data_IF_941207829042
#
_entry.id   IF_941207829042
#
_cell.length_a   1.000
_cell.length_b   1.000
_cell.length_c   1.000
_cell.angle_alpha   90.00
_cell.angle_beta   90.00
_cell.angle_gamma   90.00
#
_symmetry.space_group_name_H-M   'P 1'
#
loop_
_entity.id
_entity.type
_entity.pdbx_description
1 polymer ?
#
# COMPACT_ATOMS: atom_id res chain seq x y z
N UNK A 1 27.46 8.62 -15.69
CA UNK A 1 25.99 8.52 -16.34
C UNK A 1 25.97 7.30 -16.68
N UNK A 2 24.72 6.54 -16.01
CA UNK A 2 24.44 5.10 -15.79
C UNK A 2 23.33 4.88 -17.63
N UNK A 3 23.91 4.11 -17.95
CA UNK A 3 23.31 3.82 -19.04
C UNK A 3 21.26 3.30 -18.90
N UNK A 4 20.43 4.43 -19.83
CA UNK A 4 18.57 4.14 -19.37
C UNK A 4 18.57 2.90 -20.19
N UNK A 5 19.27 2.28 -20.76
CA UNK A 5 19.02 1.16 -21.74
C UNK A 5 19.48 -0.18 -21.16
N UNK A 6 18.86 -1.31 -21.79
CA UNK A 6 19.16 -3.03 -21.73
C UNK A 6 20.22 -3.41 -22.40
N UNK A 7 21.57 -4.23 -22.40
CA UNK A 7 22.56 -4.33 -22.72
C UNK A 7 22.61 -5.23 -24.04
N UNK A 8 20.89 -6.46 -24.45
CA UNK A 8 20.66 -7.12 -24.97
C UNK A 8 20.04 -7.07 -26.21
N UNK A 9 19.05 -5.51 -25.51
CA UNK A 9 17.59 -5.82 -26.67
C UNK A 9 17.51 -4.23 -26.85
N UNK A 10 18.49 -3.23 -26.98
CA UNK A 10 18.42 -2.06 -26.43
C UNK A 10 17.19 -1.30 -26.25
N UNK A 11 15.81 -1.90 -25.42
CA UNK A 11 14.49 -1.26 -24.97
C UNK A 11 14.81 -0.14 -24.23
N UNK A 12 14.13 0.62 -23.51
CA UNK A 12 13.93 1.30 -22.51
C UNK A 12 13.46 0.17 -21.43
N UNK A 13 14.26 0.37 -19.84
CA UNK A 13 14.17 -0.70 -18.75
C UNK A 13 12.66 -0.72 -18.71
N UNK A 14 11.50 0.07 -18.73
CA UNK A 14 10.29 0.10 -18.16
C UNK A 14 9.20 -0.71 -18.98
N UNK A 15 9.58 -1.37 -20.40
CA UNK A 15 9.26 -2.48 -21.64
C UNK A 15 10.00 -3.70 -21.17
N UNK A 16 10.49 -4.55 -19.94
CA UNK A 16 10.28 -5.45 -19.64
C UNK A 16 9.80 -6.08 -18.77
N UNK A 17 8.78 -5.29 -17.62
CA UNK A 17 8.04 -5.74 -16.65
C UNK A 17 6.57 -5.57 -16.45
N UNK A 18 6.19 -5.53 -17.99
CA UNK A 18 4.92 -5.06 -17.64
C UNK A 18 3.29 -6.42 -18.09
N UNK A 19 3.94 -7.18 -18.31
CA UNK A 19 3.50 -8.38 -18.47
C UNK A 19 2.99 -9.53 -16.95
N UNK A 20 2.56 -9.46 -15.92
CA UNK A 20 2.14 -10.07 -15.67
C UNK A 20 0.94 -10.66 -15.19
N UNK A 21 0.19 -11.72 -15.97
CA UNK A 21 -1.30 -11.79 -16.54
C UNK A 21 -1.80 -11.88 -15.32
N UNK A 22 -1.16 -12.42 -14.00
CA UNK A 22 -2.22 -12.41 -12.96
C UNK A 22 -2.23 -10.67 -11.99
N UNK A 23 -4.13 -10.49 -12.04
CA UNK A 23 -4.15 -9.91 -11.49
C UNK A 23 -4.22 -9.84 -10.02
N UNK A 24 -3.54 -9.55 -9.30
CA UNK A 24 -3.27 -9.92 -7.66
C UNK A 24 -3.21 -8.71 -7.12
N UNK A 25 -3.76 -8.64 -6.41
CA UNK A 25 -3.69 -7.50 -4.87
C UNK A 25 -2.30 -7.48 -4.48
N UNK A 26 -2.11 -5.93 -3.66
CA UNK A 26 -0.94 -5.64 -3.07
C UNK A 26 -0.71 -6.87 -1.53
N UNK A 27 -1.97 -7.09 -0.79
CA UNK A 27 -2.16 -7.74 -0.05
C UNK A 27 -1.48 -9.35 -0.39
N UNK A 28 -2.27 -9.74 -1.63
CA UNK A 28 -1.37 -10.88 -1.67
C UNK A 28 0.00 -10.79 -2.76
N UNK A 29 0.47 -9.94 -3.37
CA UNK A 29 1.69 -9.51 -3.16
C UNK A 29 2.91 -9.99 -2.06
N UNK A 30 2.36 -9.22 -1.19
CA UNK A 30 2.79 -8.69 0.31
C UNK A 30 2.89 -10.40 0.90
N UNK A 31 1.65 -11.31 0.96
CA UNK A 31 1.64 -12.65 1.86
C UNK A 31 1.00 -12.00 3.11
N UNK A 32 0.30 -11.07 3.60
CA UNK A 32 -0.36 -10.83 4.45
C UNK A 32 -1.49 -11.64 4.24
N UNK A 33 -1.56 -12.54 5.30
CA UNK A 33 -2.31 -13.12 5.16
C UNK A 33 -3.73 -12.68 6.26
N UNK A 34 -5.25 -12.56 5.87
CA UNK A 34 -6.40 -11.62 5.95
C UNK A 34 -6.72 -11.84 7.53
N UNK A 35 -5.46 -11.36 8.58
CA UNK A 35 -6.06 -10.80 10.06
C UNK A 35 -6.94 -9.82 9.75
N UNK A 36 -8.21 -9.27 9.11
CA UNK A 36 -9.20 -9.08 9.19
C UNK A 36 -10.15 -9.59 10.11
N UNK A 37 -9.57 -9.13 11.65
CA UNK A 37 -10.68 -9.46 12.69
C UNK A 37 -9.99 -8.93 14.21
N UNK A 38 -9.24 -7.75 13.52
CA UNK A 38 -8.99 -6.99 15.56
C UNK A 38 -9.85 -6.05 15.52
N UNK A 39 -10.84 -6.75 16.21
CA UNK A 39 -11.96 -5.63 16.56
C UNK A 39 -11.52 -4.58 17.67
N UNK A 40 -11.64 -3.30 17.33
CA UNK A 40 -11.53 -2.20 18.43
C UNK A 40 -12.02 -2.43 19.94
N UNK A 41 -11.42 -3.02 20.39
CA UNK A 41 -11.83 -3.54 21.84
C UNK A 41 -11.56 -2.11 22.49
N UNK A 42 -12.28 -1.45 23.17
CA UNK A 42 -11.55 -0.32 24.16
C UNK A 42 -11.66 -1.04 25.55
N UNK A 43 -10.51 -0.86 26.09
CA UNK A 43 -10.25 -1.60 27.39
C UNK A 43 -11.04 -0.71 28.50
N UNK A 44 -12.31 -0.49 28.98
CA UNK A 44 -12.73 -0.40 30.71
C UNK A 44 -13.99 -0.84 30.26
N UNK A 45 -14.52 -2.15 31.13
CA UNK A 45 -15.85 -2.22 31.91
C UNK A 45 -15.78 -3.90 32.22
N UNK A 46 -16.23 -4.07 33.49
CA UNK A 46 -16.12 -5.12 34.22
C UNK A 46 -17.31 -6.33 33.76
N UNK A 47 -16.43 -7.18 33.81
CA UNK A 47 -16.91 -8.27 33.73
C UNK A 47 -18.69 -8.68 35.10
N UNK A 48 -19.32 -9.54 34.77
CA UNK A 48 -20.37 -10.34 34.00
C UNK A 48 -21.66 -10.60 34.15
N UNK A 49 -22.81 -9.72 33.71
CA UNK A 49 -24.17 -10.87 33.38
C UNK A 49 -25.01 -9.87 32.19
N UNK A 50 -25.84 -11.02 31.74
CA UNK A 50 -27.20 -10.71 31.09
C UNK A 50 -27.37 -9.97 30.24
N UNK A 51 -27.89 -10.74 28.59
CA UNK A 51 -29.01 -10.56 28.13
C UNK A 51 -28.55 -9.40 27.22
N UNK A 52 -28.77 -10.20 25.68
CA UNK A 52 -29.31 -9.49 24.13
C UNK A 52 -28.07 -8.74 23.31
N UNK A 53 -26.66 -8.43 22.96
CA UNK A 53 -26.23 -8.22 22.03
C UNK A 53 -27.02 -8.03 20.86
N UNK A 54 -26.98 -7.08 19.86
CA UNK A 54 -27.46 -6.89 18.79
C UNK A 54 -26.62 -7.39 17.80
N UNK A 55 -27.49 -8.09 16.57
CA UNK A 55 -26.49 -8.77 15.25
C UNK A 55 -25.83 -8.02 14.84
N UNK A 56 -24.52 -8.15 14.95
CA UNK A 56 -23.00 -7.96 14.24
C UNK A 56 -23.70 -7.95 12.62
N UNK A 57 -23.49 -6.75 11.96
CA UNK A 57 -23.41 -6.32 10.63
C UNK A 57 -21.79 -6.40 9.98
N UNK A 58 -21.14 -7.55 9.70
CA UNK A 58 -20.02 -7.58 8.99
C UNK A 58 -20.97 -6.92 7.42
N UNK A 59 -20.31 -5.69 7.26
CA UNK A 59 -20.44 -5.32 5.81
C UNK A 59 -19.73 -6.28 4.72
N UNK A 60 -20.57 -6.22 3.79
CA UNK A 60 -20.51 -7.57 2.61
C UNK A 60 -18.96 -6.51 1.90
N UNK A 61 -18.57 -7.92 1.65
CA UNK A 61 -17.27 -7.51 0.85
C UNK A 61 -17.74 -7.53 -0.57
N UNK A 62 -16.85 -6.46 -0.67
CA UNK A 62 -17.54 -5.94 -2.08
C UNK A 62 -16.20 -6.46 -3.44
N UNK A 63 -16.59 -6.91 -4.56
CA UNK A 63 -15.70 -7.66 -5.52
C UNK A 63 -15.68 -6.96 -6.37
N UNK A 64 -14.29 -5.82 -6.21
CA UNK A 64 -13.65 -4.77 -7.01
C UNK A 64 -14.56 -5.13 -8.28
N UNK A 65 -14.42 -6.34 -9.14
CA UNK A 65 -14.85 -5.95 -10.76
C UNK A 65 -15.95 -6.39 -10.78
N UNK A 66 -16.96 -5.99 -9.80
CA UNK A 66 -18.37 -6.07 -9.82
C UNK A 66 -18.62 -4.86 -9.73
N UNK A 67 -17.72 -3.86 -9.21
CA UNK A 67 -17.83 -2.22 -9.56
C UNK A 67 -17.40 -2.11 -10.68
N UNK A 68 -16.82 -2.44 -11.53
CA UNK A 68 -16.12 -2.37 -12.60
C UNK A 68 -14.86 -1.43 -12.20
N UNK A 69 -13.76 -1.56 -11.35
CA UNK A 69 -12.65 -1.53 -11.12
C UNK A 69 -11.82 -2.86 -10.65
N UNK A 70 -10.17 -2.43 -10.59
CA UNK A 70 -9.76 -3.31 -11.01
C UNK A 70 -9.05 -3.60 -9.66
N UNK A 71 -9.32 -2.61 -8.54
CA UNK A 71 -9.10 -3.16 -7.23
C UNK A 71 -10.38 -1.63 -6.73
N UNK A 72 -10.76 -2.05 -5.23
CA UNK A 72 -11.16 -0.89 -4.39
C UNK A 72 -10.88 -0.97 -3.27
N UNK A 73 -10.90 -0.28 -2.09
CA UNK A 73 -10.58 0.42 -0.96
C UNK A 73 -11.13 -0.68 -0.15
N UNK A 74 -10.60 -1.56 0.84
CA UNK A 74 -11.56 -3.10 1.19
C UNK A 74 -11.88 -1.99 2.54
N UNK A 75 -13.58 -2.67 2.45
CA UNK A 75 -14.70 -2.15 3.85
C UNK A 75 -14.99 -1.04 3.58
N UNK A 76 -14.48 -0.64 2.34
CA UNK A 76 -15.23 0.67 1.72
C UNK A 76 -16.82 0.30 1.11
N UNK A 77 -17.88 0.91 1.60
CA UNK A 77 -19.44 0.49 1.08
C UNK A 77 -19.31 0.89 -0.48
N UNK A 78 -20.19 0.26 -1.20
CA UNK A 78 -20.05 0.51 -2.74
C UNK A 78 -20.72 1.59 -3.34
N UNK A 79 -21.55 2.59 -2.24
CA UNK A 79 -22.08 3.94 -2.61
C UNK A 79 -20.97 5.01 -2.60
N UNK A 80 -19.80 4.64 -1.57
CA UNK A 80 -18.92 5.43 -1.22
C UNK A 80 -17.65 5.06 -2.16
N UNK A 81 -17.37 3.89 -3.07
CA UNK A 81 -16.59 3.61 -3.63
C UNK A 81 -16.36 4.56 -5.03
N UNK A 82 -17.34 5.33 -5.42
CA UNK A 82 -17.26 6.27 -6.56
C UNK A 82 -16.95 7.88 -6.01
N UNK A 83 -17.43 8.16 -4.88
CA UNK A 83 -17.10 9.15 -4.26
C UNK A 83 -15.25 9.25 -3.98
N UNK A 84 -14.64 8.42 -3.26
CA UNK A 84 -13.66 7.58 -3.26
C UNK A 84 -12.62 8.19 -4.55
N UNK A 85 -13.00 7.32 -5.65
CA UNK A 85 -12.38 7.91 -6.70
C UNK A 85 -12.04 8.61 -7.17
N UNK A 86 -13.49 10.01 -7.18
CA UNK A 86 -13.80 11.30 -7.29
C UNK A 86 -12.71 12.18 -7.10
N UNK A 87 -12.01 11.59 -5.47
CA UNK A 87 -10.94 12.75 -5.45
C UNK A 87 -9.39 12.05 -5.93
N UNK A 88 -9.71 11.26 -6.83
CA UNK A 88 -8.08 11.03 -7.49
C UNK A 88 -8.06 11.77 -8.71
N UNK A 89 -6.71 11.75 -9.56
CA UNK A 89 -6.61 12.18 -11.11
C UNK A 89 -7.08 10.75 -11.71
N UNK A 90 -8.06 11.30 -12.36
CA UNK A 90 -9.02 10.52 -13.16
C UNK A 90 -7.64 9.46 -14.40
N UNK A 91 -6.43 9.78 -14.70
CA UNK A 91 -5.70 8.55 -15.00
C UNK A 91 -5.15 7.76 -14.67
N UNK A 92 -5.62 7.68 -13.15
CA UNK A 92 -5.03 6.90 -11.86
C UNK A 92 -6.08 5.94 -11.27
N UNK A 93 -7.02 6.20 -11.79
CA UNK A 93 -8.48 5.53 -11.28
C UNK A 93 -8.45 4.13 -11.69
N UNK A 94 -8.22 2.90 -10.85
CA UNK A 94 -7.71 1.55 -11.74
C UNK A 94 -9.51 1.02 -11.80
N UNK A 95 -9.93 1.95 -12.98
CA UNK A 95 -11.26 1.35 -13.72
C UNK A 95 -10.90 -0.07 -14.56
N UNK A 96 -11.94 -0.79 -14.77
CA UNK A 96 -11.64 -2.03 -15.57
C UNK A 96 -11.09 -1.81 -17.27
N UNK A 97 -10.41 -2.19 -18.01
CA UNK A 97 -10.13 -1.96 -19.10
C UNK A 97 -9.47 -0.47 -19.54
N UNK A 98 -9.16 0.43 -18.25
CA UNK A 98 -9.13 1.99 -18.74
C UNK A 98 -6.92 2.19 -18.33
N UNK A 99 -6.91 2.89 -18.64
CA UNK A 99 -5.42 3.19 -18.73
C UNK A 99 -5.26 3.42 -16.94
N UNK A 100 -6.25 3.66 -15.95
CA UNK A 100 -5.74 3.92 -14.91
C UNK A 100 -5.16 2.43 -14.05
N UNK A 101 -6.03 1.51 -14.37
CA UNK A 101 -5.72 0.04 -14.58
C UNK A 101 -4.08 -0.05 -14.55
N UNK A 102 -3.53 -0.04 -16.02
CA UNK A 102 -2.43 -0.26 -16.36
C UNK A 102 -1.55 1.10 -15.51
N UNK A 103 -2.05 1.85 -15.10
CA UNK A 103 -1.16 2.69 -13.91
C UNK A 103 -0.77 1.99 -13.21
N UNK A 104 -2.36 1.30 -12.19
CA UNK A 104 -2.16 0.54 -11.06
C UNK A 104 -0.95 -0.61 -11.11
N UNK A 105 -1.04 -0.96 -12.39
CA UNK A 105 -0.76 -2.25 -12.34
C UNK A 105 1.31 -2.33 -12.24
N UNK A 106 1.17 -0.82 -12.84
CA UNK A 106 2.67 0.01 -13.32
C UNK A 106 2.95 -0.08 -11.76
N UNK A 107 2.16 0.39 -11.02
CA UNK A 107 2.77 1.39 -9.63
C UNK A 107 2.57 -0.26 -8.76
N UNK A 108 2.64 -0.97 -8.98
CA UNK A 108 2.40 -2.32 -7.98
C UNK A 108 3.77 -2.76 -7.90
N UNK A 109 4.36 -2.91 -9.58
CA UNK A 109 5.67 -3.72 -10.16
C UNK A 109 6.72 -2.61 -9.19
N UNK A 110 6.63 -1.47 -9.57
CA UNK A 110 7.86 -0.50 -9.33
C UNK A 110 7.57 0.13 -7.61
N UNK A 111 6.24 0.07 -6.87
CA UNK A 111 6.20 0.29 -5.11
C UNK A 111 6.68 -1.13 -4.70
N UNK A 112 6.11 -2.53 -4.97
CA UNK A 112 6.64 -3.40 -4.26
C UNK A 112 7.03 -4.48 -5.26
N UNK A 113 8.65 -4.22 -5.71
CA UNK A 113 9.27 -5.16 -6.21
C UNK A 113 9.73 -6.45 -5.42
N UNK A 114 9.28 -7.62 -6.57
CA UNK A 114 9.38 -8.69 -5.85
C UNK A 114 11.23 -9.07 -5.38
N UNK A 115 11.50 -8.34 -5.66
CA UNK A 115 13.27 -9.23 -4.95
C UNK A 115 13.47 -8.13 -3.37
N UNK A 116 12.61 -7.25 -3.18
CA UNK A 116 12.31 -6.93 -2.18
C UNK A 116 11.36 -8.11 -1.14
N UNK A 117 10.71 -8.47 -1.88
CA UNK A 117 9.70 -9.38 -0.83
C UNK A 117 9.89 -10.86 -0.48
N UNK A 118 10.64 -11.25 -1.22
CA UNK A 118 11.31 -12.81 -0.92
C UNK A 118 12.98 -13.57 -1.91
N UNK A 119 13.48 -14.05 -1.09
CA UNK A 119 14.68 -14.52 -1.22
C UNK A 119 14.59 -15.16 -2.96
N UNK A 120 13.67 -15.28 -3.17
CA UNK A 120 13.49 -16.31 -4.69
C UNK A 120 13.59 -15.73 -5.57
N UNK A 121 13.33 -13.74 -5.81
CA UNK A 121 13.05 -13.34 -6.97
C UNK A 121 14.86 -12.58 -6.80
N UNK A 122 15.82 -12.38 -5.61
CA UNK A 122 17.13 -12.22 -5.90
C UNK A 122 18.21 -13.12 -5.95
N UNK A 123 18.18 -12.78 -7.79
CA UNK A 123 19.19 -13.72 -8.81
C UNK A 123 20.22 -13.71 -8.36
N UNK A 124 20.66 -12.52 -7.90
CA UNK A 124 22.18 -11.96 -7.87
C UNK A 124 22.83 -11.72 -6.11
N UNK A 125 22.00 -12.39 -4.99
CA UNK A 125 22.11 -11.72 -4.30
C UNK A 125 23.20 -13.45 -3.44
N UNK A 126 24.13 -12.82 -3.37
CA UNK A 126 25.25 -13.95 -2.32
C UNK A 126 24.72 -14.75 -1.19
N UNK A 127 25.11 -16.01 -1.21
CA UNK A 127 24.48 -17.06 0.31
C UNK A 127 24.60 -15.79 1.61
N UNK A 128 26.16 -15.35 1.48
CA UNK A 128 26.10 -14.50 2.46
C UNK A 128 25.20 -13.16 3.02
N UNK A 129 25.12 -13.12 2.38
CA UNK A 129 24.05 -11.56 2.14
C UNK A 129 22.60 -12.05 2.89
N UNK A 130 22.17 -13.27 2.90
CA UNK A 130 20.57 -13.89 2.79
C UNK A 130 20.25 -13.99 3.93
N UNK A 131 21.10 -13.70 5.38
CA UNK A 131 20.34 -13.24 6.65
C UNK A 131 20.31 -12.20 6.96
N UNK A 132 20.80 -11.00 6.33
CA UNK A 132 20.85 -9.82 6.60
C UNK A 132 19.64 -9.37 5.52
N UNK A 133 19.33 -10.18 4.46
CA UNK A 133 18.15 -10.02 3.90
C UNK A 133 16.61 -10.12 4.55
N UNK A 134 16.90 -11.22 5.36
CA UNK A 134 15.67 -11.99 5.89
C UNK A 134 15.27 -11.18 7.09
N UNK A 135 16.11 -10.77 7.77
CA UNK A 135 16.45 -9.61 8.95
C UNK A 135 15.90 -8.40 8.29
N UNK A 136 15.80 -7.90 7.44
CA UNK A 136 15.48 -6.81 6.66
C UNK A 136 14.05 -7.18 6.24
N UNK A 137 13.41 -8.02 5.67
CA UNK A 137 12.41 -8.37 5.76
C UNK A 137 10.90 -8.73 6.78
N UNK A 138 11.91 -9.24 7.74
CA UNK A 138 11.23 -8.78 9.11
C UNK A 138 11.22 -7.83 9.57
N UNK A 139 12.05 -6.83 10.11
CA UNK A 139 12.14 -5.80 10.52
C UNK A 139 10.85 -5.03 9.69
N UNK A 140 10.92 -4.79 8.30
CA UNK A 140 9.70 -4.04 7.64
C UNK A 140 8.55 -4.72 7.58
N UNK A 141 8.20 -6.17 8.21
CA UNK A 141 7.08 -6.28 8.17
C UNK A 141 6.73 -6.14 9.36
N UNK A 142 7.21 -6.19 10.31
CA UNK A 142 6.51 -6.34 12.16
C UNK A 142 6.69 -4.66 12.26
N UNK A 143 7.87 -3.99 11.56
CA UNK A 143 8.32 -2.02 12.00
C UNK A 143 7.39 -1.55 11.17
N UNK A 144 7.64 -1.40 10.11
CA UNK A 144 7.44 -0.32 9.41
C UNK A 144 6.06 -0.38 8.15
N UNK A 145 6.09 -1.76 7.33
CA UNK A 145 4.79 -1.93 6.31
C UNK A 145 3.74 -1.98 6.85
N UNK A 146 2.70 -1.61 6.43
CA UNK A 146 1.18 -1.42 6.97
C UNK A 146 0.33 -1.11 6.04
N UNK A 147 -0.91 -1.09 5.80
CA UNK A 147 -1.65 -0.94 4.98
C UNK A 147 -2.80 0.16 5.11
N UNK A 148 -3.43 1.22 4.54
CA UNK A 148 -3.91 2.32 5.40
C UNK A 148 -5.24 1.73 4.91
N UNK A 149 -6.40 2.18 5.45
CA UNK A 149 -7.93 1.86 5.04
C UNK A 149 -8.53 3.27 5.10
N UNK A 150 -9.88 3.16 3.80
CA UNK A 150 -10.74 4.22 4.55
C UNK A 150 -11.74 4.23 5.50
N UNK A 151 -11.61 5.37 5.67
CA UNK A 151 -12.50 6.06 6.79
C UNK A 151 -13.85 6.46 5.78
N UNK A 152 -14.56 6.13 5.92
CA UNK A 152 -16.33 6.31 5.01
C UNK A 152 -17.12 7.66 5.70
N UNK A 153 -16.60 7.89 6.66
CA UNK A 153 -16.85 9.23 7.82
C UNK A 153 -15.92 9.54 8.64
N UNK A 154 -15.27 10.52 8.67
CA UNK A 154 -14.45 10.81 10.05
C UNK A 154 -15.22 11.25 11.36
N UNK A 155 -14.74 10.49 12.14
CA UNK A 155 -15.86 11.03 13.81
C UNK A 155 -15.64 12.53 13.95
N UNK A 156 -14.08 12.82 14.03
CA UNK A 156 -14.07 14.53 14.17
C UNK A 156 -13.37 14.93 12.99
N UNK A 157 -13.32 16.29 12.83
CA UNK A 157 -12.05 17.56 12.05
C UNK A 157 -10.70 17.26 12.30
N UNK A 158 -10.01 16.82 11.46
CA UNK A 158 -8.46 16.58 11.18
C UNK A 158 -8.59 17.28 10.18
N UNK A 159 -6.55 17.53 10.68
CA UNK A 159 -5.83 18.43 9.27
C UNK A 159 -5.27 17.09 8.51
N UNK A 160 -5.21 17.13 6.92
CA UNK A 160 -4.65 16.32 6.40
C UNK A 160 -3.08 16.43 6.77
N UNK A 161 -2.51 15.51 7.43
CA UNK A 161 -0.74 14.91 7.35
C UNK A 161 0.34 15.28 6.44
N UNK A 162 -0.11 15.32 4.88
CA UNK A 162 0.58 15.74 3.58
C UNK A 162 0.06 17.55 3.29
N UNK A 163 -1.01 17.76 3.13
CA UNK A 163 -1.15 19.12 2.45
C UNK A 163 -1.62 20.15 3.47
N UNK A 164 -1.60 20.09 5.00
CA UNK A 164 -2.29 20.48 6.13
C UNK A 164 -3.54 21.40 5.77
N UNK A 165 -4.41 20.57 5.11
CA UNK A 165 -5.89 21.28 4.65
C UNK A 165 -6.80 20.21 5.44
N UNK A 166 -7.78 21.08 5.53
CA UNK A 166 -9.10 20.55 6.66
C UNK A 166 -9.65 19.20 6.05
N UNK A 167 -9.80 18.47 7.13
CA UNK A 167 -10.60 16.95 6.47
C UNK A 167 -11.94 17.30 7.74
N UNK A 168 -13.14 17.64 7.51
CA UNK A 168 -14.07 17.84 8.00
C UNK A 168 -14.69 16.47 8.59
N UNK A 169 -15.52 16.40 9.68
CA UNK A 169 -16.34 14.99 10.21
C UNK A 169 -17.10 14.75 9.25
N UNK A 170 -17.47 13.13 8.79
CA UNK A 170 -18.02 12.90 8.03
C UNK A 170 -17.79 12.76 6.78
N UNK A 171 -16.46 13.45 6.34
CA UNK A 171 -16.09 13.15 5.32
C UNK A 171 -15.28 11.83 5.22
N UNK A 172 -14.73 11.23 4.08
CA UNK A 172 -13.76 10.69 3.63
C UNK A 172 -12.31 10.79 4.15
N UNK A 173 -11.59 9.97 4.78
CA UNK A 173 -10.27 10.01 5.22
C UNK A 173 -9.36 8.60 4.96
N UNK A 174 -8.17 8.64 4.12
CA UNK A 174 -7.31 7.63 4.36
C UNK A 174 -6.73 7.64 5.98
N UNK A 175 -6.99 6.90 6.69
CA UNK A 175 -6.25 6.14 8.04
C UNK A 175 -5.19 5.01 7.62
N UNK A 176 -3.59 5.31 8.43
CA UNK A 176 -2.67 4.78 8.56
C UNK A 176 -2.16 4.46 9.96
N UNK A 177 -2.67 2.95 10.15
CA UNK A 177 -2.47 3.05 11.48
C UNK A 177 -1.56 3.24 12.42
N UNK A 178 -0.20 3.37 11.52
CA UNK A 178 1.03 3.36 12.14
C UNK A 178 1.38 4.59 12.42
N UNK A 179 0.88 5.42 12.30
CA UNK A 179 1.02 7.03 12.40
C UNK A 179 -0.22 7.22 13.46
N UNK A 180 -0.56 6.76 14.04
CA UNK A 180 -2.35 6.81 14.95
C UNK A 180 -3.39 7.19 14.88
N UNK A 181 -4.55 7.20 15.37
CA UNK A 181 -5.75 7.20 15.09
C UNK A 181 -6.30 8.45 14.93
N UNK A 182 -5.41 9.74 15.13
CA UNK A 182 -5.81 11.11 15.22
C UNK A 182 -5.27 11.77 13.73
N UNK A 183 -4.39 11.21 12.96
CA UNK A 183 -3.54 11.26 11.32
C UNK A 183 -4.21 10.62 10.53
N UNK A 184 -4.97 11.59 9.82
CA UNK A 184 -5.45 11.23 8.11
C UNK A 184 -4.93 11.99 7.24
N UNK A 185 -5.48 11.37 6.14
CA UNK A 185 -4.90 12.03 4.56
C UNK A 185 -5.95 12.27 3.45
N UNK A 186 -6.62 13.06 2.91
CA UNK A 186 -7.16 13.33 1.68
C UNK A 186 -6.94 11.95 1.29
N UNK A 187 -7.64 11.45 0.21
CA UNK A 187 -7.34 10.11 -0.64
C UNK A 187 -6.45 10.27 -1.79
N UNK A 188 -6.02 11.65 -2.62
CA UNK A 188 -5.03 11.90 -3.49
C UNK A 188 -3.48 12.16 -2.40
N UNK A 189 -3.75 12.59 -1.28
CA UNK A 189 -2.89 13.04 -0.27
C UNK A 189 -1.97 12.00 -0.03
N UNK A 190 -2.29 10.69 -0.09
CA UNK A 190 -1.89 9.28 0.26
C UNK A 190 -0.76 9.20 -0.49
N UNK A 191 0.34 9.56 -0.41
CA UNK A 191 1.37 9.23 -1.19
C UNK A 191 3.16 9.45 -0.77
N UNK A 192 3.42 8.49 -1.64
CA UNK A 192 4.87 8.52 -0.84
C UNK A 192 5.86 10.09 -0.88
N UNK A 193 6.27 9.83 0.19
CA UNK A 193 7.29 11.23 0.34
C UNK A 193 8.46 11.58 -0.45
N UNK A 194 8.88 10.68 -1.26
CA UNK A 194 10.33 10.33 -2.54
C UNK A 194 9.49 10.51 -4.02
N UNK A 195 8.95 9.86 -4.33
CA UNK A 195 8.24 9.77 -5.48
C UNK A 195 7.23 11.00 -5.89
N UNK A 196 6.13 11.14 -5.01
CA UNK A 196 4.84 11.56 -4.93
C UNK A 196 3.78 11.00 -5.63
N UNK A 197 3.88 9.79 -6.33
CA UNK A 197 3.11 8.79 -6.21
C UNK A 197 2.01 8.41 -5.06
N UNK A 198 0.93 7.84 -5.77
CA UNK A 198 -0.67 7.68 -4.50
C UNK A 198 0.32 5.93 -4.44
N UNK A 199 0.16 6.10 -2.79
CA UNK A 199 0.61 4.40 -1.87
C UNK A 199 -0.14 3.12 -2.81
N UNK A 200 0.24 2.47 -4.03
CA UNK A 200 -0.49 1.86 -4.62
C UNK A 200 -1.50 0.40 -3.67
N UNK A 201 -2.74 0.38 -3.46
CA UNK A 201 -3.62 0.01 -2.91
C UNK A 201 -3.48 0.05 -1.10
N UNK A 202 -3.10 1.24 -0.98
CA UNK A 202 -3.15 1.96 0.65
C UNK A 202 -1.86 1.05 1.18
N UNK A 203 -1.02 0.74 0.55
CA UNK A 203 0.24 0.05 1.19
C UNK A 203 1.41 0.83 1.58
N UNK A 204 1.98 0.70 2.41
CA UNK A 204 3.22 2.04 2.85
C UNK A 204 3.74 1.54 3.77
N UNK A 205 4.89 1.78 4.17
CA UNK A 205 6.37 2.01 5.45
C UNK A 205 6.45 3.31 5.64
N UNK A 206 6.30 3.34 7.15
CA UNK A 206 6.74 4.31 7.95
C UNK A 206 7.75 4.21 8.48
N UNK A 207 8.84 5.47 8.54
CA UNK A 207 10.13 5.45 9.05
C UNK A 207 10.21 7.21 9.00
N UNK A 208 10.79 6.94 10.59
CA UNK A 208 10.96 8.91 11.07
C UNK A 208 9.77 9.71 11.35
N UNK A 209 8.52 9.12 11.00
CA UNK A 209 6.98 9.75 10.92
C UNK A 209 6.88 10.26 9.63
N UNK A 210 7.30 9.57 8.39
CA UNK A 210 7.50 9.57 7.37
C UNK A 210 6.82 8.77 6.41
N UNK A 211 6.32 8.81 5.29
CA UNK A 211 5.22 7.57 4.81
C UNK A 211 6.01 7.24 3.53
N UNK A 212 6.55 6.10 3.19
CA UNK A 212 6.99 5.77 2.05
C UNK A 212 6.53 4.99 1.10
N UNK A 213 6.70 4.32 -0.49
CA UNK A 213 6.37 3.23 -0.70
C UNK A 213 7.80 2.40 -0.52
N UNK A 214 7.16 1.02 -0.13
CA UNK A 214 8.12 -0.25 -0.10
C UNK A 214 9.32 -0.01 -0.39
N UNK A 215 9.61 -0.09 -1.77
CA UNK A 215 10.87 0.57 -2.93
C UNK A 215 11.61 1.75 -1.87
N UNK A 216 10.83 2.58 -1.78
CA UNK A 216 11.39 3.64 -1.28
C UNK A 216 11.74 3.79 0.16
N UNK A 217 11.32 3.02 1.12
CA UNK A 217 11.78 2.75 2.24
C UNK A 217 13.00 1.88 2.15
N UNK A 218 13.12 0.81 0.99
CA UNK A 218 14.12 -0.39 1.47
C UNK A 218 15.57 0.59 0.86
N UNK A 219 15.61 2.04 -0.03
CA UNK A 219 16.46 2.64 -0.08
C UNK A 219 16.54 3.71 0.78
N UNK A 220 15.80 4.03 1.96
CA UNK A 220 16.58 4.50 3.00
C UNK A 220 17.30 3.62 3.63
N UNK A 221 17.20 2.35 3.65
CA UNK A 221 17.84 1.43 3.96
C UNK A 221 19.39 1.30 3.69
N UNK A 222 19.59 0.91 2.20
CA UNK A 222 20.52 0.25 1.55
C UNK A 222 20.41 1.02 -0.17
N UNK A 223 21.05 1.42 -0.62
CA UNK A 223 21.02 1.84 -2.04
C UNK A 223 20.70 0.51 -3.28
N UNK A 224 19.75 0.75 -4.31
CA UNK A 224 19.56 -0.13 -5.03
C UNK A 224 20.91 -0.24 -6.23
N UNK A 225 20.96 -1.39 -7.08
CA UNK A 225 21.58 -1.67 -7.99
C UNK A 225 21.07 -0.92 -9.11
N UNK A 226 21.27 -0.45 -9.64
CA UNK A 226 20.78 0.66 -11.34
C UNK A 226 20.71 -0.31 -12.35
N UNK A 227 21.10 -1.64 -12.16
CA UNK A 227 21.27 -2.56 -13.32
C UNK A 227 20.25 -3.90 -12.95
N UNK A 228 20.20 -4.33 -11.47
CA UNK A 228 19.29 -5.59 -11.49
C UNK A 228 18.09 -5.31 -10.42
N UNK A 229 18.07 -4.12 -10.24
CA UNK A 229 17.11 -3.40 -8.79
C UNK A 229 17.00 -4.21 -7.19
N UNK A 230 18.24 -5.11 -6.91
CA UNK A 230 18.39 -5.51 -6.08
C UNK A 230 19.00 -4.16 -4.81
N UNK A 231 18.31 -4.23 -4.05
CA UNK A 231 18.98 -3.29 -2.62
C UNK A 231 20.88 -3.77 -2.50
N UNK A 232 21.50 -3.62 -2.72
CA UNK A 232 23.06 -3.67 -3.04
C UNK A 232 23.49 -4.47 -1.84
N UNK A 233 24.52 -5.32 -1.42
CA UNK A 233 25.08 -6.13 -0.44
C UNK A 233 25.95 -5.17 0.25
N UNK A 234 26.27 -4.88 1.46
CA UNK A 234 27.17 -4.69 2.02
C UNK A 234 28.88 -5.20 1.45
N UNK A 235 29.47 -3.96 1.05
CA UNK A 235 31.04 -4.38 0.90
C UNK A 235 31.98 -4.63 2.08
#
# INVERSE_FOLDING_TARGET
>A
SGRKSCSNCKCPRESHDIYNEENVSSKERLGLRANADKKCEHPNALSPDSASAPKDRTLPHVHPRAEGYSWVPPGLPADKIDRYFRELPNHKVPKAGSPGEKYRDKQLILQLPKQDLALPYCKFLEREHHKAFEDFVNTRNECALDIGFVCDALDAPLDCRRCGGALPAGQLGVIAPKFGEQVAWHSACFTCDICHELLVDLTYCMKEGRIFCERHYAEQIKPRCAACDEVSAPH
#
